data_IF_822805368366
#
_entry.id   IF_822805368366
#
_cell.length_a   1.000
_cell.length_b   1.000
_cell.length_c   1.000
_cell.angle_alpha   90.00
_cell.angle_beta   90.00
_cell.angle_gamma   90.00
#
_symmetry.space_group_name_H-M   'P 1'
#
loop_
_entity.id
_entity.type
_entity.pdbx_description
1 polymer ?
#
# COMPACT_ATOMS: atom_id res chain seq x y z
N UNK A 1 2.01 6.12 8.81
CA UNK A 1 1.26 6.63 8.98
C UNK A 1 1.45 7.51 9.75
N UNK A 2 1.15 8.80 9.65
CA UNK A 2 1.24 10.45 10.14
C UNK A 2 0.80 10.20 12.12
N UNK A 3 1.24 10.73 12.56
CA UNK A 3 0.99 10.75 14.64
C UNK A 3 -0.60 10.51 14.83
N UNK A 4 -1.17 9.37 15.58
CA UNK A 4 -2.12 9.10 16.01
C UNK A 4 -3.40 8.94 15.19
N UNK A 5 -2.76 8.19 13.94
CA UNK A 5 -3.48 7.64 12.86
C UNK A 5 -4.44 6.73 13.00
N UNK A 6 -5.70 6.93 13.08
CA UNK A 6 -6.26 5.87 14.29
C UNK A 6 -6.72 4.52 13.01
N UNK A 7 -6.66 4.38 11.64
CA UNK A 7 -7.06 2.90 11.23
C UNK A 7 -5.54 2.34 10.71
N UNK A 8 -4.44 2.55 11.48
CA UNK A 8 -2.93 1.87 11.10
C UNK A 8 -3.21 0.30 11.45
N UNK A 9 -2.71 -0.38 10.90
CA UNK A 9 -2.39 -1.98 11.53
C UNK A 9 -2.12 -1.88 12.95
N UNK A 10 -2.65 -2.90 13.51
CA UNK A 10 -2.52 -3.34 15.26
C UNK A 10 -1.16 -3.36 15.42
N UNK A 11 -0.32 -2.70 15.63
CA UNK A 11 0.91 -2.67 16.02
C UNK A 11 1.36 -3.92 16.54
N UNK A 12 0.79 -4.50 17.66
CA UNK A 12 0.35 -5.57 18.12
C UNK A 12 0.80 -6.98 17.14
N UNK A 13 -0.01 -7.06 16.45
CA UNK A 13 -0.01 -8.18 15.55
C UNK A 13 1.59 -8.38 14.57
N UNK A 14 1.92 -7.19 14.33
CA UNK A 14 3.25 -6.59 13.62
C UNK A 14 4.10 -7.01 14.62
N UNK A 15 4.42 -6.68 16.22
CA UNK A 15 5.16 -7.18 16.72
C UNK A 15 5.40 -8.39 16.87
N UNK A 16 4.27 -9.16 16.87
CA UNK A 16 4.11 -10.85 17.04
C UNK A 16 4.42 -11.56 16.47
N UNK A 17 4.76 -11.04 15.05
CA UNK A 17 5.08 -11.55 13.44
C UNK A 17 6.75 -11.36 13.52
N UNK A 18 7.04 -10.50 13.96
CA UNK A 18 8.37 -9.81 13.76
C UNK A 18 9.12 -11.03 14.86
N UNK A 19 8.82 -10.93 16.28
CA UNK A 19 9.38 -11.79 17.17
C UNK A 19 9.00 -13.14 16.95
N UNK A 20 7.98 -13.65 15.86
CA UNK A 20 7.91 -15.22 16.19
C UNK A 20 8.34 -15.48 14.51
N UNK A 21 8.19 -15.11 13.70
CA UNK A 21 8.07 -15.20 12.45
C UNK A 21 9.52 -14.33 11.43
N UNK A 22 10.04 -13.44 11.79
CA UNK A 22 10.72 -12.68 11.33
C UNK A 22 11.95 -12.09 11.80
N UNK A 23 12.29 -12.84 13.30
CA UNK A 23 13.52 -12.07 14.29
C UNK A 23 14.75 -11.16 13.48
N UNK A 24 14.99 -11.10 12.54
CA UNK A 24 15.73 -10.45 11.64
C UNK A 24 15.36 -9.38 10.77
N UNK A 25 14.10 -9.12 10.43
CA UNK A 25 13.71 -8.52 9.90
C UNK A 25 13.59 -7.15 10.69
N UNK A 26 13.63 -6.17 9.45
CA UNK A 26 13.97 -4.58 9.88
C UNK A 26 12.12 -4.40 8.82
N UNK A 27 11.61 -3.33 10.16
CA UNK A 27 10.40 -2.33 9.08
C UNK A 27 10.57 -1.40 8.49
N UNK A 28 10.64 -1.16 7.16
CA UNK A 28 11.46 -0.40 6.14
C UNK A 28 10.42 0.86 5.92
N UNK A 29 10.67 1.93 5.89
CA UNK A 29 9.87 3.31 5.38
C UNK A 29 11.30 4.42 4.35
N UNK A 30 10.38 5.27 3.77
CA UNK A 30 11.06 6.37 3.38
C UNK A 30 10.09 7.91 4.04
N UNK A 31 11.16 9.01 3.74
CA UNK A 31 10.46 10.27 4.15
C UNK A 31 9.65 10.62 3.59
N UNK A 32 9.22 11.52 3.85
CA UNK A 32 7.25 12.67 2.88
C UNK A 32 7.96 13.34 2.30
N UNK A 33 7.02 13.51 0.91
CA UNK A 33 7.55 14.75 0.01
C UNK A 33 6.80 15.81 0.33
N UNK A 34 5.89 15.53 1.35
CA UNK A 34 4.95 16.50 1.86
C UNK A 34 5.99 17.22 3.51
N UNK A 35 5.79 18.70 3.43
CA UNK A 35 6.36 18.87 5.03
C UNK A 35 5.12 18.74 6.15
N UNK A 36 6.03 17.47 6.94
CA UNK A 36 4.83 17.31 7.80
C UNK A 36 5.95 16.06 8.74
N UNK A 37 4.63 15.48 9.61
CA UNK A 37 5.81 14.56 10.91
C UNK A 37 6.94 13.52 10.47
N UNK A 38 6.64 13.51 9.00
CA UNK A 38 7.54 12.09 8.59
C UNK A 38 8.81 12.90 7.52
N UNK A 39 8.29 14.48 6.85
CA UNK A 39 9.75 15.03 5.95
C UNK A 39 10.78 14.63 6.53
N UNK A 40 11.18 14.83 7.47
CA UNK A 40 13.09 14.57 7.62
C UNK A 40 13.36 13.55 8.43
N UNK A 41 14.27 12.76 8.49
CA UNK A 41 14.41 11.78 9.33
C UNK A 41 14.44 11.77 10.40
N UNK A 42 14.76 12.61 11.50
CA UNK A 42 14.15 13.13 12.51
C UNK A 42 13.23 12.96 12.95
N UNK A 43 12.59 14.04 12.58
CA UNK A 43 10.48 14.06 12.70
C UNK A 43 10.05 12.68 12.18
N UNK A 44 10.07 11.79 11.13
CA UNK A 44 9.72 10.60 11.19
C UNK A 44 10.35 9.74 12.19
N UNK A 45 11.02 9.86 12.24
CA UNK A 45 11.48 8.75 14.23
C UNK A 45 10.73 9.09 15.37
N UNK A 46 10.65 10.16 14.82
CA UNK A 46 9.82 10.84 16.35
C UNK A 46 8.53 10.61 16.12
N UNK A 47 7.48 10.55 14.91
CA UNK A 47 6.40 9.92 14.10
C UNK A 47 6.45 8.61 14.79
N UNK A 48 7.57 7.58 14.97
CA UNK A 48 7.65 6.44 14.90
C UNK A 48 7.36 6.11 16.43
N UNK A 49 8.03 6.59 17.18
CA UNK A 49 7.94 6.94 18.38
C UNK A 49 6.66 7.09 19.41
N UNK A 50 5.94 8.47 18.75
CA UNK A 50 4.61 8.63 19.40
C UNK A 50 3.49 7.30 18.59
N UNK A 51 3.86 6.72 17.66
CA UNK A 51 2.98 5.88 16.77
C UNK A 51 3.37 4.67 17.51
N UNK A 52 4.35 4.51 18.53
CA UNK A 52 5.02 3.47 19.45
C UNK A 52 5.30 2.00 18.26
N UNK A 53 5.39 2.58 17.00
CA UNK A 53 6.92 1.55 16.59
C UNK A 53 8.46 1.05 16.61
N UNK A 54 8.47 1.20 18.30
CA UNK A 54 9.38 0.72 19.22
C UNK A 54 10.32 -0.46 19.44
N UNK A 55 9.45 -1.87 18.92
CA UNK A 55 9.75 -2.96 19.20
C UNK A 55 10.49 -3.84 18.59
N UNK A 56 10.93 -3.18 16.79
CA UNK A 56 12.38 -3.89 16.10
C UNK A 56 12.38 -2.53 15.64
N UNK A 57 14.15 -3.12 15.04
CA UNK A 57 14.60 -1.76 13.79
C UNK A 57 13.51 -1.38 12.91
N UNK A 58 13.47 0.08 12.51
CA UNK A 58 12.72 0.97 11.97
C UNK A 58 13.67 1.13 11.05
N UNK A 59 13.99 1.49 9.32
CA UNK A 59 14.78 1.55 8.82
C UNK A 59 14.58 2.51 8.27
N UNK A 60 14.67 4.13 7.84
CA UNK A 60 14.59 5.24 6.87
C UNK A 60 15.85 5.14 5.57
N UNK A 61 14.78 4.17 4.68
CA UNK A 61 16.00 3.65 3.84
C UNK A 61 16.53 5.24 2.84
N UNK A 62 15.72 5.77 2.77
CA UNK A 62 16.43 7.34 2.74
C UNK A 62 17.43 8.62 3.57
N UNK A 63 17.31 7.43 4.68
CA UNK A 63 18.21 8.20 5.79
C UNK A 63 20.25 8.81 5.08
N UNK A 64 20.61 7.64 4.84
CA UNK A 64 21.93 8.11 4.38
C UNK A 64 22.38 8.47 2.94
N UNK A 65 20.99 8.50 1.79
CA UNK A 65 21.03 8.66 0.30
C UNK A 65 20.01 8.18 -0.55
N UNK A 66 20.12 8.05 -1.67
CA UNK A 66 19.23 7.69 -2.71
C UNK A 66 20.27 6.60 -3.53
N UNK A 67 19.14 5.99 -4.35
CA UNK A 67 20.05 5.31 -5.55
C UNK A 67 19.01 5.33 -6.79
N UNK A 68 19.24 4.62 -7.94
CA UNK A 68 18.29 4.73 -8.84
C UNK A 68 18.19 3.00 -9.54
N UNK A 69 17.08 3.00 -9.68
CA UNK A 69 16.20 1.47 -10.22
C UNK A 69 16.18 1.80 -11.69
N UNK A 70 16.05 1.07 -11.98
CA UNK A 70 15.33 0.80 -13.79
C UNK A 70 13.73 0.70 -13.78
N UNK A 71 13.03 1.28 -14.72
CA UNK A 71 11.90 0.59 -15.11
C UNK A 71 12.02 0.24 -16.41
N UNK A 72 11.79 -0.71 -16.55
CA UNK A 72 11.41 -1.33 -17.91
C UNK A 72 10.41 -1.40 -18.38
N UNK A 73 10.42 -0.39 -19.41
CA UNK A 73 8.99 -0.32 -20.59
C UNK A 73 8.28 0.94 -19.96
N UNK A 74 8.82 1.34 -19.08
CA UNK A 74 7.98 2.43 -18.87
C UNK A 74 7.52 3.47 -19.36
N UNK A 75 5.79 4.08 -20.08
CA UNK A 75 5.73 5.26 -20.30
C UNK A 75 6.31 6.73 -19.89
N UNK A 76 6.20 6.65 -18.50
CA UNK A 76 6.90 7.86 -17.79
C UNK A 76 8.06 7.91 -17.38
N UNK A 77 8.80 7.13 -17.17
CA UNK A 77 9.74 6.80 -16.32
C UNK A 77 11.03 5.58 -16.62
N UNK A 78 12.17 5.82 -17.15
CA UNK A 78 13.00 4.94 -17.44
C UNK A 78 14.28 4.08 -16.09
N UNK A 79 13.39 4.86 -15.24
CA UNK A 79 14.38 4.77 -13.58
C UNK A 79 13.66 5.71 -12.63
N UNK A 80 13.60 4.86 -11.37
CA UNK A 80 12.93 5.58 -10.32
C UNK A 80 13.94 5.46 -9.19
N UNK A 81 13.95 6.90 -8.51
CA UNK A 81 14.86 6.98 -7.28
C UNK A 81 14.12 6.44 -5.81
N UNK A 82 15.13 6.01 -5.42
CA UNK A 82 14.68 5.25 -4.24
C UNK A 82 15.26 5.32 -3.35
N UNK A 83 15.32 4.90 -1.67
CA UNK A 83 15.86 4.97 -0.54
C UNK A 83 17.70 3.91 -1.11
N UNK A 84 18.86 4.54 -0.70
CA UNK A 84 19.63 3.85 -0.77
C UNK A 84 19.94 2.25 0.05
N UNK A 85 19.23 2.15 0.74
CA UNK A 85 19.11 1.04 2.27
C UNK A 85 17.95 -0.02 1.45
N UNK A 86 17.51 0.50 0.71
CA UNK A 86 16.84 -0.65 0.22
C UNK A 86 17.90 -1.96 -1.11
N UNK A 87 19.01 -1.44 -1.26
CA UNK A 87 19.77 -2.33 -1.77
C UNK A 87 20.24 -3.46 -0.62
N UNK A 88 20.18 -3.10 0.72
CA UNK A 88 20.71 -3.50 1.75
C UNK A 88 19.94 -5.63 2.03
N UNK A 89 19.09 -5.19 1.69
CA UNK A 89 17.86 -6.33 1.50
C UNK A 89 18.07 -7.30 0.42
N UNK A 90 17.94 -8.46 1.65
CA UNK A 90 17.65 -9.61 0.12
C UNK A 90 16.24 -10.23 -0.03
N UNK A 91 15.32 -9.56 0.58
CA UNK A 91 13.77 -10.08 0.09
C UNK A 91 12.51 -8.93 0.79
N UNK A 92 11.50 -8.84 0.40
CA UNK A 92 10.80 -8.06 0.77
C UNK A 92 9.31 -8.37 1.82
N UNK A 93 9.03 -8.36 2.49
CA UNK A 93 7.48 -8.59 2.85
C UNK A 93 6.87 -7.67 2.92
N UNK A 94 5.72 -7.18 2.02
CA UNK A 94 5.18 -5.95 2.28
C UNK A 94 3.43 -5.86 2.87
N UNK A 95 3.49 -5.49 3.90
CA UNK A 95 2.50 -5.31 4.80
C UNK A 95 1.72 -4.31 4.28
N UNK A 96 0.53 -4.24 3.96
CA UNK A 96 -0.30 -3.27 3.41
C UNK A 96 -1.71 -3.21 4.22
N UNK A 97 -2.20 -2.14 4.67
CA UNK A 97 -3.45 -1.31 4.98
C UNK A 97 -4.27 -0.97 3.74
N UNK A 98 -4.80 -2.30 2.83
CA UNK A 98 -6.02 -1.89 1.85
C UNK A 98 -7.04 -0.91 2.24
N UNK A 99 -7.45 -0.18 1.73
CA UNK A 99 -8.65 0.93 2.03
C UNK A 99 -8.58 1.88 0.80
N UNK A 100 -9.42 2.89 0.80
CA UNK A 100 -9.37 4.07 -0.20
C UNK A 100 -8.23 4.93 0.00
N UNK A 101 -8.07 5.94 -1.44
CA UNK A 101 -7.39 6.71 -1.61
C UNK A 101 -7.86 8.31 -2.20
N UNK A 102 -7.42 9.18 -1.53
CA UNK A 102 -7.61 10.57 -1.49
C UNK A 102 -7.29 10.57 -3.47
N UNK A 103 -6.08 10.54 -3.84
CA UNK A 103 -5.92 10.92 -5.40
C UNK A 103 -5.54 9.52 -6.15
N UNK A 104 -5.60 8.24 -5.34
CA UNK A 104 -4.71 7.21 -6.09
C UNK A 104 -6.32 6.31 -6.11
N UNK A 105 -7.83 6.80 -5.75
CA UNK A 105 -8.67 5.74 -5.53
C UNK A 105 -8.70 4.90 -4.74
N UNK A 106 -7.36 3.87 -4.54
CA UNK A 106 -7.56 2.56 -3.57
C UNK A 106 -5.53 3.26 -3.06
N UNK A 107 -5.22 2.54 -1.72
CA UNK A 107 -4.08 2.02 -1.81
C UNK A 107 -3.69 0.50 -1.53
N UNK A 108 -3.49 -0.15 -2.22
CA UNK A 108 -3.16 -1.77 -2.43
C UNK A 108 -1.59 -1.65 -2.33
N UNK A 109 -0.98 -2.62 -2.09
CA UNK A 109 0.30 -3.00 -2.37
C UNK A 109 1.12 -2.51 -3.21
N UNK A 110 0.82 -2.08 -4.30
CA UNK A 110 1.13 -1.39 -5.71
C UNK A 110 1.63 0.39 -4.76
N UNK A 111 0.57 1.09 -4.35
CA UNK A 111 0.42 2.26 -3.03
C UNK A 111 1.39 2.29 -2.40
N UNK A 112 1.70 1.02 -1.82
CA UNK A 112 2.43 1.15 -0.87
C UNK A 112 4.10 0.95 -1.02
N UNK A 113 4.62 -0.03 -1.86
CA UNK A 113 5.44 0.15 -2.75
C UNK A 113 6.25 1.23 -3.05
N UNK A 114 4.79 1.34 -4.20
CA UNK A 114 5.74 2.65 -5.35
C UNK A 114 5.43 3.76 -4.77
N UNK A 115 5.04 4.18 -3.30
CA UNK A 115 5.05 5.54 -2.66
C UNK A 115 6.29 5.33 -1.49
N UNK A 116 6.05 4.13 -1.22
CA UNK A 116 6.95 3.94 0.34
C UNK A 116 8.58 3.52 -0.07
N UNK A 117 8.81 3.31 -1.24
CA UNK A 117 10.23 2.75 -1.35
C UNK A 117 10.82 3.62 -2.05
N UNK A 118 10.14 4.87 -2.91
CA UNK A 118 10.61 5.87 -3.62
C UNK A 118 11.05 6.67 -2.70
N UNK A 119 12.41 7.52 -2.65
CA UNK A 119 13.05 8.43 -1.85
C UNK A 119 11.82 9.92 -1.58
N UNK A 120 12.08 10.14 -0.70
CA UNK A 120 11.21 11.67 0.03
C UNK A 120 11.28 12.57 -0.66
N UNK A 121 12.79 13.22 -1.60
CA UNK A 121 13.26 14.48 -2.50
C UNK A 121 13.30 14.04 -3.72
N UNK A 122 13.46 13.19 -4.40
CA UNK A 122 13.30 13.00 -6.05
C UNK A 122 12.67 12.37 -6.52
N UNK A 123 11.88 10.85 -5.73
CA UNK A 123 11.26 9.30 -6.50
C UNK A 123 10.06 10.00 -5.80
N UNK A 124 9.57 10.35 -5.06
CA UNK A 124 8.43 10.74 -4.45
C UNK A 124 7.74 12.32 -5.63
N UNK A 125 8.86 12.92 -5.68
CA UNK A 125 8.57 14.29 -6.83
C UNK A 125 8.47 13.80 -8.19
N UNK A 126 9.05 12.68 -8.83
CA UNK A 126 8.97 12.32 -9.70
C UNK A 126 7.56 11.30 -10.46
N UNK A 127 6.72 11.20 -8.98
CA UNK A 127 5.99 10.57 -9.31
C UNK A 127 4.46 11.19 -9.00
N UNK A 128 4.64 12.56 -8.30
CA UNK A 128 3.32 13.50 -8.00
C UNK A 128 4.09 14.49 -8.59
N UNK A 129 4.80 15.01 -9.19
CA UNK A 129 5.18 16.57 -9.85
C UNK A 129 5.00 16.25 -11.21
N UNK A 130 4.07 17.24 -12.00
CA UNK A 130 3.74 17.06 -13.51
C UNK A 130 4.92 18.60 -14.00
N UNK A 131 4.07 18.83 -14.81
CA UNK A 131 4.88 20.34 -15.87
C UNK A 131 4.66 21.46 -14.85
N UNK A 132 4.21 21.77 -13.93
CA UNK A 132 3.79 22.77 -13.03
C UNK A 132 4.23 22.77 -11.32
N UNK A 133 4.91 24.13 -11.42
CA UNK A 133 5.41 23.88 -9.77
C UNK A 133 4.68 23.70 -8.75
N UNK A 134 3.76 22.68 -8.82
CA UNK A 134 2.58 22.54 -7.38
C UNK A 134 3.18 21.26 -7.24
N UNK A 135 2.73 21.27 -5.71
CA UNK A 135 3.10 19.68 -5.19
C UNK A 135 1.59 18.75 -5.85
N UNK A 136 1.56 17.78 -6.13
CA UNK A 136 0.31 17.08 -6.68
C UNK A 136 -0.51 17.45 -7.77
N UNK A 137 -0.31 18.20 -8.52
CA UNK A 137 -0.10 18.28 -9.83
C UNK A 137 -0.95 17.26 -11.38
N UNK A 138 -0.69 16.11 -10.61
CA UNK A 138 -1.22 15.12 -11.42
C UNK A 138 -2.18 14.47 -10.75
N UNK A 139 -3.13 13.63 -11.08
CA UNK A 139 -4.40 12.84 -10.55
C UNK A 139 -4.84 11.79 -11.99
N UNK A 140 -5.83 11.41 -11.39
CA UNK A 140 -6.27 9.80 -12.27
C UNK A 140 -5.23 9.14 -13.39
N UNK A 141 -5.05 8.66 -14.57
CA UNK A 141 -4.81 7.84 -15.05
C UNK A 141 -3.47 8.24 -15.13
N UNK A 142 -2.50 9.59 -15.02
CA UNK A 142 -1.30 9.51 -15.13
C UNK A 142 -0.48 9.39 -14.01
N UNK A 143 -1.59 9.84 -12.60
CA UNK A 143 -0.87 9.38 -11.41
C UNK A 143 -0.68 7.90 -11.04
N UNK A 144 -1.60 7.50 -11.66
CA UNK A 144 -2.17 5.54 -11.12
C UNK A 144 -0.62 5.45 -12.04
N UNK A 145 -0.51 5.53 -13.52
CA UNK A 145 0.35 5.49 -14.03
C UNK A 145 1.84 5.21 -14.01
N UNK A 146 2.53 6.52 -13.16
CA UNK A 146 3.38 6.96 -12.39
C UNK A 146 3.60 6.18 -11.40
N UNK A 147 2.47 5.91 -10.33
CA UNK A 147 2.95 4.97 -8.88
C UNK A 147 2.98 3.76 -9.56
N UNK A 148 2.08 3.08 -10.49
CA UNK A 148 2.61 1.70 -10.93
C UNK A 148 4.46 1.64 -11.39
N UNK A 149 4.53 2.45 -12.01
CA UNK A 149 6.26 2.11 -12.82
C UNK A 149 7.30 2.72 -11.39
N UNK A 150 6.94 3.79 -10.53
CA UNK A 150 7.78 3.73 -9.26
C UNK A 150 7.19 1.98 -8.65
N UNK A 151 6.54 1.39 -8.28
CA UNK A 151 6.50 0.26 -7.83
C UNK A 151 7.01 -1.08 -8.94
N UNK A 152 7.29 -0.80 -10.21
CA UNK A 152 7.76 -1.80 -10.93
C UNK A 152 8.94 -1.63 -10.78
N UNK A 153 9.77 -0.68 -10.25
CA UNK A 153 10.90 -0.86 -10.33
C UNK A 153 11.70 -1.76 -8.50
N UNK A 154 10.65 -1.70 -7.75
CA UNK A 154 10.96 -1.80 -6.46
C UNK A 154 10.47 -3.85 -7.09
N UNK A 155 9.52 -4.16 -7.83
CA UNK A 155 9.50 -5.35 -8.10
C UNK A 155 10.70 -6.22 -8.78
N UNK A 156 10.47 -5.23 -9.87
CA UNK A 156 12.27 -6.37 -10.88
C UNK A 156 13.14 -6.33 -9.88
N UNK A 157 13.30 -5.07 -8.94
CA UNK A 157 14.63 -5.51 -7.96
C UNK A 157 15.04 -6.52 -7.13
N UNK A 158 13.39 -7.07 -6.57
CA UNK A 158 13.18 -8.01 -5.93
C UNK A 158 13.14 -9.93 -6.38
N UNK A 159 12.31 -9.52 -7.57
CA UNK A 159 12.05 -10.23 -8.11
C UNK A 159 11.27 -11.59 -7.77
N UNK A 160 11.44 -13.09 -7.56
CA UNK A 160 10.80 -13.49 -6.87
C UNK A 160 11.02 -13.70 -5.45
N UNK A 161 11.44 -12.91 -4.43
CA UNK A 161 12.00 -12.40 -3.11
C UNK A 161 11.38 -11.44 -2.51
N UNK A 162 10.03 -11.22 -2.76
CA UNK A 162 9.15 -10.03 -2.61
C UNK A 162 7.47 -11.00 -2.05
N UNK A 163 6.52 -11.04 -1.33
CA UNK A 163 5.58 -11.64 -1.15
C UNK A 163 4.83 -10.22 -0.40
N UNK A 164 3.56 -10.30 -0.93
CA UNK A 164 2.43 -9.46 -0.25
C UNK A 164 1.58 -10.01 0.22
N UNK A 165 1.03 -9.26 1.69
CA UNK A 165 -0.06 -9.30 2.75
C UNK A 165 -1.11 -7.87 2.77
N UNK A 166 -2.36 -8.38 2.10
CA UNK A 166 -3.39 -7.02 2.43
C UNK A 166 -4.12 -7.08 3.80
N UNK A 167 -4.05 -6.03 4.49
CA UNK A 167 -5.04 -6.35 5.87
C UNK A 167 -6.47 -5.70 4.99
N UNK A 168 -7.77 -6.43 4.61
CA UNK A 168 -8.32 -4.92 4.72
C UNK A 168 -9.40 -5.35 6.35
N UNK A 169 -9.21 -4.11 6.92
CA UNK A 169 -9.80 -3.83 8.04
C UNK A 169 -9.76 -2.25 8.28
N UNK A 170 -10.71 -2.04 8.65
CA UNK A 170 -10.84 -0.46 9.53
C UNK A 170 -10.50 0.51 7.74
N UNK A 171 -11.54 -0.21 6.88
CA UNK A 171 -11.22 0.99 5.45
C UNK A 171 -11.88 1.92 5.22
N UNK A 172 -10.96 3.04 5.31
CA UNK A 172 -11.79 4.33 5.15
C UNK A 172 -11.27 4.79 3.92
N UNK A 173 -12.19 5.81 3.47
CA UNK A 173 -11.63 6.13 2.28
C UNK A 173 -10.72 6.95 1.77
N UNK A 174 -9.94 7.62 3.22
CA UNK A 174 -8.89 8.48 3.48
C UNK A 174 -7.80 7.91 3.66
N UNK A 175 -6.51 8.14 3.07
CA UNK A 175 -5.53 7.66 3.37
C UNK A 175 -4.79 7.63 4.87
N UNK A 176 -3.98 6.50 5.35
CA UNK A 176 -3.25 6.76 6.70
C UNK A 176 -2.10 7.86 6.63
N UNK A 177 -1.97 8.00 5.45
CA UNK A 177 -0.89 9.37 5.31
C UNK A 177 -1.62 10.61 5.75
N UNK A 178 -2.93 10.94 6.24
CA UNK A 178 -3.84 11.89 6.61
C UNK A 178 -4.21 11.55 8.31
N UNK A 179 -3.38 10.75 8.83
CA UNK A 179 -3.47 10.20 9.94
C UNK A 179 -5.01 10.18 10.56
N UNK A 180 -5.21 11.94 11.81
CA UNK A 180 -6.14 11.97 12.50
C UNK A 180 -7.67 12.69 11.37
N UNK A 181 -7.37 13.36 10.27
CA UNK A 181 -8.16 13.96 9.66
C UNK A 181 -8.81 12.65 8.38
N UNK A 182 -8.47 11.61 8.64
CA UNK A 182 -9.13 10.37 8.18
C UNK A 182 -10.51 10.40 8.42
N UNK A 183 -11.15 10.18 7.03
CA UNK A 183 -12.81 9.76 7.15
C UNK A 183 -12.95 8.74 8.68
N UNK A 184 -14.26 8.77 8.94
CA UNK A 184 -14.91 7.51 9.08
C UNK A 184 -14.67 6.31 8.42
N UNK A 185 -14.98 5.54 8.99
CA UNK A 185 -14.99 4.20 8.09
C UNK A 185 -16.36 3.52 8.44
N UNK A 186 -16.64 3.38 7.37
CA UNK A 186 -18.38 2.87 6.91
C UNK A 186 -18.07 1.57 6.65
N UNK A 187 -17.26 0.70 5.72
CA UNK A 187 -17.17 -0.48 4.86
C UNK A 187 -16.60 -1.32 5.97
N UNK A 188 -17.37 -2.53 6.02
CA UNK A 188 -16.85 -3.98 7.30
C UNK A 188 -15.69 -4.09 7.02
N UNK A 189 -15.00 -4.89 7.67
CA UNK A 189 -13.37 -5.78 7.49
C UNK A 189 -14.19 -6.61 6.74
N UNK A 190 -12.69 -7.46 6.25
CA UNK A 190 -12.86 -8.44 5.50
C UNK A 190 -12.09 -9.14 5.72
N UNK A 191 -10.80 -8.96 6.18
CA UNK A 191 -9.63 -10.07 6.88
C UNK A 191 -8.59 -9.68 5.96
N UNK A 192 -7.74 -10.85 6.49
CA UNK A 192 -6.07 -10.39 5.64
C UNK A 192 -6.04 -11.71 4.13
N UNK A 193 -5.53 -10.91 3.35
CA UNK A 193 -5.07 -11.86 2.01
C UNK A 193 -3.61 -12.02 1.70
N UNK A 194 -2.98 -13.22 1.13
CA UNK A 194 -1.63 -12.76 0.65
C UNK A 194 -1.63 -13.77 -0.79
N UNK A 195 -0.67 -12.73 -1.20
CA UNK A 195 -0.15 -13.29 -2.65
C UNK A 195 1.24 -13.32 -2.73
N UNK A 196 1.86 -13.79 -3.68
CA UNK A 196 3.42 -13.50 -4.33
C UNK A 196 3.10 -12.86 -5.77
N UNK A 197 2.07 -12.41 -6.55
CA UNK A 197 1.69 -12.16 -7.30
C UNK A 197 0.68 -10.64 -7.18
N UNK A 198 1.65 -9.19 -7.06
CA UNK A 198 0.95 -7.55 -6.58
C UNK A 198 -0.43 -7.38 -7.24
N UNK A 199 -0.18 -7.75 -8.59
CA UNK A 199 -1.93 -7.21 -9.38
C UNK A 199 -2.42 -8.46 -9.22
N UNK A 200 -2.40 -10.03 -8.65
CA UNK A 200 -3.74 -10.69 -7.91
C UNK A 200 -3.99 -10.14 -6.82
N UNK A 201 -3.19 -9.75 -5.78
CA UNK A 201 -3.52 -9.57 -4.33
C UNK A 201 -4.32 -7.56 -4.46
N UNK A 202 -4.30 -7.27 -5.14
CA UNK A 202 -4.65 -5.88 -5.77
C UNK A 202 -5.71 -6.44 -6.23
N UNK A 203 -6.14 -6.68 -7.29
CA UNK A 203 -7.45 -7.08 -8.03
C UNK A 203 -8.45 -8.12 -6.76
N UNK A 204 -7.57 -8.75 -6.32
CA UNK A 204 -8.21 -9.61 -4.90
C UNK A 204 -9.27 -9.13 -3.99
N UNK A 205 -8.33 -7.40 -3.73
CA UNK A 205 -9.26 -6.90 -2.68
C UNK A 205 -10.14 -6.10 -3.18
N UNK A 206 -9.78 -5.55 -4.41
CA UNK A 206 -10.68 -4.63 -5.27
C UNK A 206 -12.22 -5.47 -5.50
N UNK A 207 -12.09 -6.76 -6.02
CA UNK A 207 -12.99 -7.44 -6.40
C UNK A 207 -14.00 -7.63 -5.08
N UNK A 208 -13.26 -8.16 -3.82
CA UNK A 208 -14.08 -8.36 -2.91
C UNK A 208 -14.82 -6.84 -2.60
N UNK A 209 -14.38 -5.73 -2.47
CA UNK A 209 -15.11 -4.57 -2.04
C UNK A 209 -16.23 -4.50 -3.51
N UNK A 210 -16.20 -4.99 -4.46
CA UNK A 210 -17.36 -4.85 -5.61
C UNK A 210 -17.88 -5.79 -4.94
N UNK A 211 -17.81 -6.96 -4.63
CA UNK A 211 -18.41 -8.27 -4.30
C UNK A 211 -19.55 -7.71 -2.57
N UNK A 212 -19.35 -6.56 -2.16
CA UNK A 212 -19.97 -6.61 -1.46
C UNK A 212 -20.84 -6.25 -1.41
N UNK A 213 -22.28 -6.02 -0.73
CA UNK A 213 -23.48 -5.51 -1.01
C UNK A 213 -23.67 -3.40 -1.53
N UNK A 214 -24.48 -2.98 -1.91
CA UNK A 214 -24.31 -1.89 -2.14
C UNK A 214 -24.29 -0.73 -1.11
N UNK A 215 -24.86 -0.97 -0.06
CA UNK A 215 -24.88 0.08 1.20
C UNK A 215 -23.40 0.14 1.71
N UNK A 216 -22.58 -1.38 1.57
CA UNK A 216 -21.30 -1.72 2.51
C UNK A 216 -19.86 -1.04 1.62
N UNK A 217 -19.63 -0.65 0.62
CA UNK A 217 -18.55 -0.58 -0.55
C UNK A 217 -19.45 0.83 -0.86
N UNK A 218 -20.13 1.69 -1.14
CA UNK A 218 -20.64 2.38 -2.15
C UNK A 218 -19.57 3.75 -2.00
N UNK A 219 -19.13 3.97 -0.57
CA UNK A 219 -17.84 5.08 -0.69
C UNK A 219 -16.57 4.12 -1.17
N UNK A 220 -16.25 3.53 -1.07
CA UNK A 220 -14.79 2.91 -1.27
C UNK A 220 -14.97 2.52 -3.04
N UNK A 221 -16.07 2.37 -3.38
CA UNK A 221 -16.56 2.31 -5.10
C UNK A 221 -16.73 3.94 -5.58
N UNK A 222 -17.72 4.74 -5.23
CA UNK A 222 -17.09 5.93 -5.79
C UNK A 222 -15.47 6.59 -5.15
N UNK A 223 -14.96 6.33 -4.43
CA UNK A 223 -13.65 6.43 -4.17
C UNK A 223 -12.78 6.47 -5.67
N UNK A 224 -12.64 4.78 -5.54
CA UNK A 224 -11.99 4.33 -6.54
C UNK A 224 -12.54 5.06 -7.83
N UNK A 225 -13.37 5.02 -8.67
CA UNK A 225 -14.38 5.29 -9.51
C UNK A 225 -13.68 6.88 -10.15
N UNK A 226 -14.17 7.73 -9.34
CA UNK A 226 -14.16 9.44 -9.17
C UNK A 226 -12.48 9.43 -9.50
N UNK A 227 -11.85 9.05 -9.28
CA UNK A 227 -10.12 9.16 -8.78
C UNK A 227 -9.55 8.11 -9.94
N UNK A 228 -10.72 7.63 -10.43
CA UNK A 228 -9.71 6.39 -11.71
C UNK A 228 -9.14 5.49 -11.48
N UNK A 229 -9.31 5.37 -10.31
CA UNK A 229 -7.65 4.03 -9.46
C UNK A 229 -8.00 2.63 -9.90
N UNK A 230 -9.13 2.43 -11.02
CA UNK A 230 -8.43 0.97 -10.99
C UNK A 230 -7.98 1.12 -12.59
N UNK A 231 -7.20 1.91 -12.66
CA UNK A 231 -6.42 2.19 -14.02
C UNK A 231 -5.32 1.79 -13.31
N UNK A 232 -4.77 1.65 -12.13
CA UNK A 232 -3.66 0.99 -11.36
C UNK A 232 -3.40 -0.73 -11.83
N UNK A 233 -4.64 -1.21 -11.37
CA UNK A 233 -4.82 -2.50 -11.74
C UNK A 233 -4.59 -2.89 -13.17
N UNK A 234 -5.70 -2.08 -14.11
CA UNK A 234 -5.10 -2.33 -15.89
C UNK A 234 -3.59 -1.99 -15.80
N UNK A 235 -3.22 -1.09 -15.76
CA UNK A 235 -1.72 -0.98 -15.95
C UNK A 235 -0.54 -1.87 -15.39
N UNK A 236 -0.81 -1.81 -13.80
CA UNK A 236 0.17 -3.06 -14.16
C UNK A 236 0.04 -4.55 -14.59
N UNK A 237 -1.25 -4.77 -15.44
CA UNK A 237 -1.38 -5.89 -16.06
C UNK A 237 -0.31 -5.55 -17.99
N UNK A 238 -0.64 -3.61 -18.10
CA UNK A 238 -0.07 -3.41 -19.51
C UNK A 238 1.62 -3.57 -19.22
N UNK A 239 1.94 -3.36 -18.03
CA UNK A 239 3.18 -3.30 -17.29
C UNK A 239 3.71 -5.09 -17.25
N UNK A 240 3.27 -6.09 -17.45
CA UNK A 240 3.96 -7.53 -17.12
C UNK A 240 4.36 -7.78 -15.63
N UNK A 241 3.04 -6.80 -14.60
CA UNK A 241 3.48 -6.64 -13.03
C UNK A 241 3.28 -7.69 -12.18
N UNK A 242 2.36 -8.78 -13.09
CA UNK A 242 1.73 -10.09 -12.40
C UNK A 242 0.21 -10.43 -13.27
N UNK A 243 -0.80 -10.82 -12.79
CA UNK A 243 -2.25 -11.65 -13.00
C UNK A 243 -3.36 -11.06 -12.36
N UNK A 244 -3.90 -10.76 -13.69
CA UNK A 244 -5.54 -10.41 -12.86
C UNK A 244 -6.79 -11.57 -13.04
N UNK A 245 -6.44 -12.61 -13.13
CA UNK A 245 -6.81 -13.59 -12.83
C UNK A 245 -6.38 -14.53 -11.91
N UNK A 246 -7.06 -14.77 -10.54
CA UNK A 246 -6.38 -15.84 -9.39
C UNK A 246 -8.12 -16.41 -8.86
N UNK A 247 -7.09 -17.13 -7.92
CA UNK A 247 -8.02 -18.26 -6.96
C UNK A 247 -7.81 -18.10 -5.67
N UNK A 248 -8.99 -17.88 -5.07
CA UNK A 248 -9.01 -17.23 -3.66
C UNK A 248 -9.13 -18.67 -2.96
N UNK A 249 -8.02 -18.75 -2.10
CA UNK A 249 -8.02 -19.37 -1.24
C UNK A 249 -8.52 -19.62 0.21
N UNK A 250 -9.23 -20.03 0.94
CA UNK A 250 -9.76 -19.77 2.15
C UNK A 250 -9.19 -20.79 3.09
N UNK A 251 -8.11 -20.03 4.38
CA UNK A 251 -7.40 -21.52 4.65
C UNK A 251 -7.93 -21.11 6.34
N UNK A 252 -8.99 -20.35 6.46
CA UNK A 252 -10.07 -20.96 7.64
C UNK A 252 -10.85 -22.00 7.56
N UNK A 253 -10.87 -22.33 6.20
CA UNK A 253 -12.05 -23.09 5.78
C UNK A 253 -11.54 -24.36 4.79
N UNK A 254 -10.57 -25.47 5.92
CA UNK A 254 -10.15 -26.42 5.19
C UNK A 254 -9.38 -26.36 3.56
N UNK A 255 -9.06 -24.91 2.94
CA UNK A 255 -7.98 -24.64 2.16
C UNK A 255 -8.83 -24.64 1.09
N UNK A 256 -10.18 -24.49 0.63
CA UNK A 256 -11.56 -24.71 -0.43
C UNK A 256 -11.21 -23.29 -0.88
N UNK A 257 -11.33 -23.67 -2.00
CA UNK A 257 -11.51 -22.45 -3.53
C UNK A 257 -12.74 -22.13 -3.08
N UNK A 258 -12.95 -20.42 -3.26
CA UNK A 258 -14.32 -19.91 -3.16
C UNK A 258 -13.99 -18.77 -4.19
N UNK A 259 -15.32 -18.51 -4.39
CA UNK A 259 -15.50 -16.78 -5.08
C UNK A 259 -15.57 -15.64 -4.17
N UNK A 260 -15.32 -14.70 -4.39
CA UNK A 260 -15.10 -13.30 -4.25
C UNK A 260 -16.56 -12.85 -3.08
N UNK A 261 -17.75 -13.30 -3.48
CA UNK A 261 -18.89 -13.38 -3.43
C UNK A 261 -19.45 -14.02 -1.85
N UNK A 262 -18.68 -15.75 -1.85
CA UNK A 262 -18.29 -16.11 -1.01
C UNK A 262 -17.59 -15.28 0.57
N UNK A 263 -16.35 -14.84 0.03
CA UNK A 263 -15.73 -14.24 1.18
C UNK A 263 -16.36 -13.09 1.92
N UNK A 264 -17.55 -12.42 0.96
CA UNK A 264 -18.15 -11.15 1.64
C UNK A 264 -19.60 -11.83 2.28
N UNK A 265 -20.35 -13.02 2.06
CA UNK A 265 -21.53 -12.97 2.15
C UNK A 265 -21.94 -12.25 3.58
N UNK A 266 -21.07 -12.92 5.17
CA UNK A 266 -21.35 -12.83 6.15
C UNK A 266 -20.63 -11.44 6.76
N UNK A 267 -20.23 -10.97 6.37
CA UNK A 267 -19.28 -9.20 6.72
C UNK A 267 -20.31 -8.70 7.64
N UNK A 268 -20.05 -8.54 8.62
CA UNK A 268 -20.58 -7.93 10.26
C UNK A 268 -20.57 -6.19 9.31
N UNK A 269 -21.71 -5.40 10.05
CA UNK A 269 -21.24 -3.87 9.82
C UNK A 269 -20.40 -3.20 10.59
N UNK A 270 -19.58 -2.14 9.94
CA UNK A 270 -19.01 -1.34 10.59
C UNK A 270 -19.69 -0.72 11.63
N UNK A 271 -19.04 -1.32 13.19
CA UNK A 271 -18.94 -0.79 14.30
C UNK A 271 -20.58 -1.26 15.14
N UNK A 272 -20.98 -2.22 15.06
CA UNK A 272 -21.97 -3.64 15.75
C UNK A 272 -20.52 -4.48 16.55
N UNK A 273 -19.53 -5.15 16.34
CA UNK A 273 -18.96 -5.41 17.14
C UNK A 273 -17.38 -5.68 16.19
N UNK A 274 -16.63 -4.59 17.02
CA UNK A 274 -15.06 -4.56 16.68
C UNK A 274 -13.80 -5.13 17.08
N UNK A 275 -14.35 -6.43 17.20
CA UNK A 275 -13.07 -7.08 18.01
C UNK A 275 -12.34 -7.91 16.88
#
# INVERSE_FOLDING_TARGET
GEPHGPNIIPRPWVKQLISEKLPDANIVETNTFYVGGRHTTAQHRKTLQINGWTFCPVDIMDEDGTTDLPVRGGKWFDHMTVGSHMLDYDSMLVLTHFKGHVQGGFGGSNKNIGIGCADGRIGKKMIHQGRHPGQWDIAKEEFMERMVESSKATIDYFGDRIVYINVMRNMSVSCDCEGVAAQPVVTPNVGILASTDILAIDQACVDLVYAMKPEEHHDLVERMTSRHGLRQLSYMKEMHMGNDLYKLIDLDHDTKRIVAADAVQDLIPFGEDNR
#
